data_IF_617274762301
#
_entry.id   IF_617274762301
#
_cell.length_a   1.000
_cell.length_b   1.000
_cell.length_c   1.000
_cell.angle_alpha   90.00
_cell.angle_beta   90.00
_cell.angle_gamma   90.00
#
_symmetry.space_group_name_H-M   'P 1'
#
loop_
_entity.id
_entity.type
_entity.pdbx_description
1 polymer ?
#
# COMPACT_ATOMS: atom_id res chain seq x y z
N UNK A 1 67.38 -5.83 5.95
CA UNK A 1 66.24 -6.43 6.27
C UNK A 1 64.83 -5.06 6.10
N UNK A 2 64.67 -5.34 5.42
CA UNK A 2 63.52 -3.97 5.11
C UNK A 2 61.97 -4.67 5.14
N UNK A 3 61.12 -4.45 6.15
CA UNK A 3 59.85 -4.64 6.52
C UNK A 3 59.00 -3.47 6.06
N UNK A 4 58.42 -4.47 5.43
CA UNK A 4 57.20 -3.84 4.51
C UNK A 4 56.05 -3.34 5.15
N UNK A 5 55.74 -1.95 6.09
CA UNK A 5 54.10 -2.32 6.48
C UNK A 5 52.94 -2.23 5.32
N UNK A 6 52.18 -3.11 5.45
CA UNK A 6 51.06 -3.38 4.47
C UNK A 6 49.94 -2.28 5.20
N UNK A 7 49.45 -1.16 4.31
CA UNK A 7 48.37 -0.12 5.40
C UNK A 7 47.07 -0.69 4.59
N UNK A 8 46.36 -1.55 5.23
CA UNK A 8 45.13 -1.95 4.64
C UNK A 8 44.26 -0.90 4.71
N UNK A 9 43.61 -0.28 3.37
CA UNK A 9 42.31 0.78 3.69
C UNK A 9 41.55 0.05 3.52
N UNK A 10 40.68 0.11 4.04
CA UNK A 10 39.43 -0.74 5.06
C UNK A 10 38.54 0.75 4.25
N UNK A 11 37.98 0.41 2.71
CA UNK A 11 36.96 1.06 2.67
C UNK A 11 35.52 1.07 3.13
N UNK A 12 35.28 2.14 3.68
CA UNK A 12 33.87 2.28 4.57
C UNK A 12 32.78 2.52 3.12
N UNK A 13 32.12 1.18 2.89
CA UNK A 13 30.94 1.69 1.87
C UNK A 13 29.70 2.01 2.89
N UNK A 14 29.39 3.45 2.75
CA UNK A 14 28.40 4.21 3.41
C UNK A 14 27.48 3.93 2.44
N UNK A 15 26.40 2.68 2.96
CA UNK A 15 25.38 2.94 2.21
C UNK A 15 24.12 3.69 2.04
N UNK A 16 24.17 4.60 1.03
CA UNK A 16 23.38 5.38 0.91
C UNK A 16 21.86 5.14 0.63
N UNK A 17 21.60 5.49 2.11
CA UNK A 17 19.77 5.68 2.36
C UNK A 17 18.93 6.10 1.45
N UNK A 18 18.92 5.74 0.12
CA UNK A 18 18.02 5.87 -0.42
C UNK A 18 16.90 6.43 0.45
N UNK A 19 16.25 8.14 0.21
CA UNK A 19 15.10 7.96 0.86
C UNK A 19 13.96 7.43 -0.03
N UNK A 20 13.06 7.25 0.63
CA UNK A 20 11.80 6.22 0.55
C UNK A 20 11.23 7.40 -0.44
N UNK A 21 11.06 7.07 -2.03
CA UNK A 21 10.09 8.06 -2.07
C UNK A 21 9.03 8.55 -2.02
N UNK A 22 8.55 9.44 -1.98
CA UNK A 22 6.55 9.63 -1.62
C UNK A 22 5.90 9.20 -2.21
N UNK A 23 4.82 8.47 -1.89
CA UNK A 23 3.50 8.38 -2.73
C UNK A 23 3.27 9.03 -3.62
N UNK A 24 2.79 8.69 -4.50
CA UNK A 24 2.61 9.38 -6.10
C UNK A 24 0.62 9.52 -5.99
N UNK A 25 0.44 10.25 -7.35
CA UNK A 25 -1.34 10.61 -7.73
C UNK A 25 -1.40 8.88 -8.07
N UNK A 26 -0.91 8.67 -8.83
CA UNK A 26 -1.18 6.79 -9.43
C UNK A 26 -1.09 5.73 -7.92
N UNK A 27 -0.91 5.95 -7.24
CA UNK A 27 -0.88 4.88 -6.40
C UNK A 27 -2.29 5.14 -5.70
N UNK A 28 -3.07 6.24 -5.31
CA UNK A 28 -4.53 6.41 -4.97
C UNK A 28 -5.44 5.38 -5.04
N UNK A 29 -5.24 4.16 -6.20
CA UNK A 29 -5.87 2.85 -6.43
C UNK A 29 -5.24 1.76 -5.58
N UNK A 30 -4.15 1.96 -5.46
CA UNK A 30 -3.69 1.24 -4.89
C UNK A 30 -3.49 1.08 -3.70
N UNK A 31 -3.73 2.55 -2.84
CA UNK A 31 -3.63 2.74 -1.42
C UNK A 31 -4.80 2.14 -1.01
N UNK A 32 -6.20 2.23 -2.07
CA UNK A 32 -7.32 2.01 -1.58
C UNK A 32 -7.37 0.99 -2.01
N UNK A 33 -7.27 0.24 -2.31
CA UNK A 33 -7.11 -1.59 -2.43
C UNK A 33 -6.42 -2.03 -0.98
N UNK A 34 -5.33 -1.76 -0.86
CA UNK A 34 -4.72 -1.80 0.36
C UNK A 34 -5.25 -1.64 1.58
N UNK A 35 -5.60 -0.40 2.13
CA UNK A 35 -6.58 -0.36 3.13
C UNK A 35 -7.76 -1.23 3.54
N UNK A 36 -8.77 -1.50 2.22
CA UNK A 36 -9.37 -2.51 2.42
C UNK A 36 -8.84 -3.71 2.78
N UNK A 37 -7.78 -4.41 1.97
CA UNK A 37 -6.91 -5.52 2.10
C UNK A 37 -6.81 -5.74 3.46
N UNK A 38 -6.13 -4.59 4.48
CA UNK A 38 -5.70 -4.59 4.98
C UNK A 38 -7.02 -4.58 6.19
N UNK A 39 -7.94 -3.19 6.57
CA UNK A 39 -8.86 -3.63 7.46
C UNK A 39 -9.61 -4.89 7.27
N UNK A 40 -9.93 -6.23 6.40
CA UNK A 40 -10.75 -7.11 5.86
C UNK A 40 -9.46 -8.28 7.05
N UNK A 41 -8.30 -8.00 7.01
CA UNK A 41 -7.29 -9.10 7.64
C UNK A 41 -7.67 -8.49 8.96
N UNK A 42 -7.73 -7.12 9.74
CA UNK A 42 -8.17 -7.02 11.17
C UNK A 42 -9.30 -7.66 11.46
N UNK A 43 -10.63 -6.81 10.91
CA UNK A 43 -11.93 -7.86 11.06
C UNK A 43 -11.50 -9.25 11.30
N UNK A 44 -11.49 -10.10 10.30
CA UNK A 44 -10.95 -11.34 10.27
C UNK A 44 -10.23 -11.97 11.32
N UNK A 45 -8.95 -11.50 11.82
CA UNK A 45 -8.39 -11.86 13.36
C UNK A 45 -9.38 -11.10 14.47
N UNK A 46 -10.43 -10.32 14.33
CA UNK A 46 -10.76 -9.98 15.77
C UNK A 46 -11.52 -10.76 16.00
N UNK A 47 -12.58 -11.39 14.83
CA UNK A 47 -13.59 -12.07 14.72
C UNK A 47 -13.09 -13.93 14.99
N UNK A 48 -11.93 -13.79 14.70
CA UNK A 48 -11.19 -15.42 14.96
C UNK A 48 -11.02 -14.97 16.66
N UNK A 49 -10.29 -14.38 16.94
CA UNK A 49 -9.63 -13.76 18.16
C UNK A 49 -10.95 -14.24 19.23
N UNK A 50 -12.08 -13.60 18.94
CA UNK A 50 -13.52 -14.13 19.94
C UNK A 50 -14.03 -15.20 19.92
N UNK A 51 -14.01 -16.15 18.56
CA UNK A 51 -13.94 -17.46 18.77
C UNK A 51 -12.91 -18.39 19.74
N UNK A 52 -11.74 -18.01 19.47
CA UNK A 52 -10.59 -18.76 20.22
C UNK A 52 -11.15 -18.54 21.61
N UNK A 53 -11.33 -17.00 22.03
CA UNK A 53 -11.42 -16.63 23.40
C UNK A 53 -12.62 -17.72 23.97
N UNK A 54 -13.73 -17.42 23.27
CA UNK A 54 -14.93 -18.29 23.65
C UNK A 54 -14.47 -20.07 23.94
N UNK A 55 -13.76 -20.47 22.57
CA UNK A 55 -13.18 -21.73 22.81
C UNK A 55 -12.26 -21.99 24.54
N UNK A 56 -11.31 -20.84 24.91
CA UNK A 56 -10.70 -20.77 25.99
C UNK A 56 -11.73 -21.04 27.14
N UNK A 57 -12.53 -19.82 27.46
CA UNK A 57 -13.89 -20.06 27.99
C UNK A 57 -14.48 -21.40 28.16
N UNK A 58 -14.96 -22.16 27.25
CA UNK A 58 -15.40 -23.54 27.64
C UNK A 58 -14.89 -24.29 27.35
N UNK A 59 -13.38 -24.68 27.22
CA UNK A 59 -12.20 -25.85 27.57
C UNK A 59 -11.75 -25.59 29.11
N UNK A 60 -11.84 -24.64 29.38
CA UNK A 60 -10.62 -24.35 30.74
C UNK A 60 -9.12 -23.78 30.40
N UNK A 61 -8.71 -24.06 28.75
CA UNK A 61 -7.80 -24.46 28.43
C UNK A 61 -7.20 -23.26 27.42
N UNK A 62 -5.63 -22.85 28.00
CA UNK A 62 -5.05 -22.27 26.76
C UNK A 62 -5.04 -22.35 25.40
N UNK A 63 -5.29 -21.54 24.14
CA UNK A 63 -4.60 -22.06 23.08
C UNK A 63 -3.54 -21.19 22.57
N UNK A 64 -2.52 -22.54 22.82
CA UNK A 64 -0.87 -22.23 22.04
C UNK A 64 -0.65 -21.85 20.45
N UNK A 65 0.19 -21.20 20.73
CA UNK A 65 0.85 -20.90 19.77
C UNK A 65 1.11 -22.02 18.88
N UNK A 66 0.85 -22.50 17.71
CA UNK A 66 1.81 -23.64 16.95
C UNK A 66 1.32 -23.14 15.49
N UNK A 67 3.09 -23.47 14.44
CA UNK A 67 2.86 -23.43 13.55
C UNK A 67 1.58 -23.64 12.57
N UNK A 68 0.94 -25.01 12.75
CA UNK A 68 -0.72 -25.21 11.96
C UNK A 68 -1.33 -24.68 12.55
N UNK A 69 -1.80 -24.54 13.91
CA UNK A 69 -2.89 -23.31 14.61
C UNK A 69 -2.42 -21.78 13.65
N UNK A 70 -1.19 -21.25 13.32
CA UNK A 70 -0.97 -20.02 12.72
C UNK A 70 -1.53 -20.22 11.76
N UNK A 71 -0.72 -20.96 10.56
CA UNK A 71 -1.19 -22.00 9.07
C UNK A 71 -2.21 -21.66 9.05
N UNK A 72 -3.49 -22.33 10.15
CA UNK A 72 -4.86 -22.56 9.57
C UNK A 72 -5.36 -20.78 10.06
N UNK A 73 -5.18 -20.01 10.77
CA UNK A 73 -5.85 -18.70 11.28
C UNK A 73 -5.05 -17.62 9.96
N UNK A 74 -3.57 -17.96 9.38
CA UNK A 74 -3.45 -16.87 8.63
C UNK A 74 -4.18 -17.34 7.00
N UNK A 75 -4.52 -18.47 6.79
CA UNK A 75 -5.17 -18.96 5.56
C UNK A 75 -6.42 -18.39 5.90
N UNK A 76 -7.39 -18.27 6.86
CA UNK A 76 -8.84 -17.89 7.01
C UNK A 76 -8.53 -15.97 6.92
N UNK A 77 -7.47 -15.57 6.80
CA UNK A 77 -7.00 -14.31 6.98
C UNK A 77 -6.96 -13.79 5.42
N UNK A 78 -6.39 -14.66 4.80
CA UNK A 78 -5.85 -14.83 3.36
C UNK A 78 -7.05 -15.13 2.20
N UNK A 79 -7.98 -15.58 3.09
CA UNK A 79 -9.04 -16.05 2.43
C UNK A 79 -10.33 -14.77 2.55
N UNK A 80 -10.31 -14.08 3.51
CA UNK A 80 -10.89 -12.49 3.61
C UNK A 80 -10.14 -11.69 3.00
N UNK A 81 -8.98 -11.83 2.69
CA UNK A 81 -8.21 -10.38 2.20
C UNK A 81 -8.66 -10.90 0.18
N UNK A 82 -8.74 -12.30 0.32
CA UNK A 82 -9.21 -12.35 -1.46
C UNK A 82 -10.43 -11.98 -1.91
N UNK A 83 -11.43 -12.49 -1.08
CA UNK A 83 -12.51 -11.80 -1.00
C UNK A 83 -12.79 -9.94 -1.54
N UNK A 84 -12.06 -9.24 -0.84
CA UNK A 84 -12.06 -7.89 -1.14
C UNK A 84 -11.21 -7.27 -2.32
N UNK A 85 -9.87 -8.44 -2.37
CA UNK A 85 -9.44 -8.10 -3.79
C UNK A 85 -9.91 -8.51 -5.22
N UNK A 86 -10.99 -8.85 -5.31
CA UNK A 86 -11.87 -8.95 -6.39
C UNK A 86 -11.37 -9.19 -7.68
N UNK A 87 -10.29 -10.06 -7.90
CA UNK A 87 -9.32 -9.79 -9.08
C UNK A 87 -8.14 -9.33 -9.37
N UNK A 88 -8.47 -8.21 -8.72
CA UNK A 88 -6.99 -7.41 -8.50
C UNK A 88 -5.83 -8.01 -7.83
N UNK A 89 -4.56 -7.89 -8.81
CA UNK A 89 -3.29 -8.84 -8.40
C UNK A 89 -3.04 -7.86 -6.73
N UNK A 90 -3.27 -8.72 -6.04
CA UNK A 90 -3.16 -8.68 -4.47
C UNK A 90 -1.64 -7.57 -4.40
N UNK A 91 -2.07 -6.63 -3.66
CA UNK A 91 -1.03 -5.55 -3.41
C UNK A 91 -0.62 -5.79 -1.71
N UNK A 92 -0.95 -6.75 -1.65
CA UNK A 92 -0.22 -7.88 -0.27
C UNK A 92 0.79 -8.53 -0.10
N UNK A 93 1.42 -8.70 0.91
CA UNK A 93 1.81 -9.98 0.72
C UNK A 93 0.69 -11.41 0.76
N UNK A 94 1.01 -12.10 0.04
CA UNK A 94 -0.01 -13.53 0.18
C UNK A 94 1.04 -14.62 0.55
N UNK A 95 0.71 -15.73 1.26
CA UNK A 95 1.13 -16.81 2.10
C UNK A 95 2.26 -17.50 1.34
N UNK A 96 2.11 -17.36 -0.51
CA UNK A 96 2.91 -17.82 -1.08
C UNK A 96 4.61 -17.28 -1.55
N UNK A 97 4.39 -15.70 -1.61
CA UNK A 97 4.78 -14.97 -2.33
C UNK A 97 5.43 -14.06 -1.79
N UNK A 98 6.76 -14.30 -0.61
CA UNK A 98 7.21 -13.77 0.93
C UNK A 98 7.16 -12.05 0.34
N UNK A 99 6.59 -11.05 0.66
CA UNK A 99 7.26 -9.90 0.49
C UNK A 99 7.62 -9.02 1.46
N UNK A 100 7.70 -9.55 3.11
CA UNK A 100 7.65 -9.07 4.12
C UNK A 100 8.34 -10.32 5.13
N UNK A 101 9.23 -10.16 6.20
CA UNK A 101 9.37 -10.47 7.43
C UNK A 101 10.29 -10.44 8.22
N UNK A 102 9.79 -10.50 9.49
CA UNK A 102 10.73 -10.01 10.81
C UNK A 102 10.91 -11.35 11.14
N UNK A 103 12.71 -11.80 11.03
CA UNK A 103 13.05 -13.14 11.45
C UNK A 103 13.32 -13.36 12.97
N UNK A 104 13.64 -14.08 13.35
CA UNK A 104 14.25 -14.03 14.86
C UNK A 104 15.27 -13.98 15.55
N UNK A 105 16.12 -12.69 14.36
CA UNK A 105 16.60 -11.56 15.17
C UNK A 105 15.98 -10.45 15.16
N UNK A 106 14.79 -10.46 14.61
CA UNK A 106 14.56 -9.41 14.52
C UNK A 106 14.75 -8.58 13.27
N UNK A 107 15.16 -9.02 12.22
CA UNK A 107 15.82 -8.68 10.98
C UNK A 107 14.86 -8.28 10.25
N UNK A 108 14.13 -7.06 9.46
CA UNK A 108 13.11 -7.10 8.42
C UNK A 108 13.79 -7.22 7.40
N UNK A 109 12.79 -7.73 6.47
CA UNK A 109 13.02 -8.52 5.10
C UNK A 109 11.70 -7.78 4.47
N UNK A 110 11.95 -7.15 3.11
CA UNK A 110 10.90 -6.70 2.45
C UNK A 110 10.98 -7.34 1.42
N UNK A 111 10.68 -8.44 0.66
CA UNK A 111 10.85 -9.31 -0.39
C UNK A 111 9.55 -8.85 -1.31
N UNK A 112 9.06 -7.61 -1.78
CA UNK A 112 7.97 -7.43 -2.84
C UNK A 112 8.46 -7.27 -4.46
N UNK A 113 7.55 -8.01 -4.47
CA UNK A 113 7.59 -7.98 -6.37
C UNK A 113 8.38 -6.38 -6.73
N UNK A 114 9.11 -6.54 -7.90
CA UNK A 114 10.16 -5.32 -8.39
C UNK A 114 8.33 -4.45 -9.05
N UNK A 115 7.28 -4.63 -9.44
CA UNK A 115 6.41 -3.79 -9.73
C UNK A 115 5.85 -3.01 -8.50
N UNK A 116 6.02 -3.48 -7.45
CA UNK A 116 5.59 -2.60 -6.19
C UNK A 116 5.74 -1.34 -5.99
N UNK A 117 4.85 -0.76 -6.12
CA UNK A 117 5.18 1.05 -5.98
C UNK A 117 6.21 1.22 -4.68
N UNK A 118 6.75 2.43 -4.50
CA UNK A 118 7.51 2.75 -3.42
C UNK A 118 6.56 3.14 -2.01
N UNK A 119 5.31 2.77 -2.99
CA UNK A 119 4.04 3.73 -1.49
C UNK A 119 3.84 2.19 -0.94
N UNK A 120 3.94 1.05 -1.47
CA UNK A 120 3.29 -0.37 -1.22
C UNK A 120 4.61 -1.02 -0.35
N UNK A 121 5.58 -0.47 -0.76
CA UNK A 121 6.68 -1.00 -0.05
C UNK A 121 7.15 -0.62 1.29
N UNK A 122 6.67 0.99 1.63
CA UNK A 122 6.73 1.78 2.79
C UNK A 122 5.73 1.12 3.71
N UNK A 123 4.22 0.38 2.73
CA UNK A 123 3.12 0.15 4.23
C UNK A 123 3.60 -0.80 4.06
N UNK A 124 4.14 -2.00 3.61
CA UNK A 124 4.37 -3.38 4.53
C UNK A 124 6.17 -3.46 5.01
N UNK A 125 6.91 -1.76 5.01
CA UNK A 125 7.85 -1.76 6.00
C UNK A 125 7.31 -1.28 7.26
N UNK A 126 6.12 -0.66 6.80
CA UNK A 126 5.59 -0.01 8.33
C UNK A 126 4.79 -1.53 9.43
N UNK A 127 4.13 -2.50 8.89
CA UNK A 127 3.77 -3.49 9.47
C UNK A 127 4.94 -4.38 9.79
N UNK A 128 6.15 -4.67 9.25
CA UNK A 128 7.41 -5.56 9.48
C UNK A 128 7.92 -4.42 10.57
N UNK A 129 8.02 -3.35 10.34
CA UNK A 129 8.66 -2.51 11.71
C UNK A 129 8.06 -2.35 12.72
N UNK A 130 6.65 -2.80 13.27
CA UNK A 130 5.18 -3.42 14.16
C UNK A 130 6.38 -4.64 14.88
N UNK A 131 6.51 -5.76 14.19
CA UNK A 131 7.08 -7.01 14.22
C UNK A 131 8.14 -7.58 14.67
N UNK A 132 9.00 -6.18 14.34
CA UNK A 132 10.89 -5.92 14.62
C UNK A 132 10.36 -5.12 15.93
N UNK A 133 9.49 -4.24 16.40
CA UNK A 133 9.72 -3.80 17.69
C UNK A 133 9.07 -4.34 18.74
N UNK A 134 7.80 -5.65 18.59
CA UNK A 134 7.42 -6.33 19.08
C UNK A 134 8.72 -7.63 19.82
N UNK A 135 9.25 -7.86 18.48
CA UNK A 135 10.52 -8.61 18.91
C UNK A 135 11.63 -8.30 19.43
N UNK A 136 11.40 -7.11 19.23
CA UNK A 136 12.84 -6.52 20.11
C UNK A 136 12.98 -6.24 21.49
N UNK A 137 11.37 -6.02 22.30
CA UNK A 137 10.79 -6.37 23.76
C UNK A 137 11.10 -7.49 24.13
N UNK A 138 10.99 -8.73 23.50
CA UNK A 138 11.61 -10.21 24.24
C UNK A 138 13.02 -10.82 23.85
N UNK A 139 13.76 -9.88 23.13
CA UNK A 139 15.00 -10.22 21.89
C UNK A 139 16.16 -10.02 23.48
N UNK A 140 16.65 -11.63 23.92
CA UNK A 140 17.65 -11.63 24.71
C UNK A 140 18.72 -12.75 24.24
N UNK A 141 20.12 -12.43 24.52
CA UNK A 141 21.38 -13.68 23.46
C UNK A 141 20.66 -14.88 24.09
N UNK A 142 20.12 -15.22 25.19
CA UNK A 142 20.00 -16.65 25.58
C UNK A 142 18.34 -17.11 24.23
N UNK A 143 17.55 -16.33 24.72
CA UNK A 143 16.87 -16.50 23.30
C UNK A 143 17.47 -16.73 21.99
N UNK A 144 18.46 -15.51 21.33
CA UNK A 144 18.62 -15.80 19.79
C UNK A 144 19.30 -17.05 20.39
N UNK A 145 20.10 -17.52 20.98
CA UNK A 145 20.35 -19.12 20.93
C UNK A 145 19.85 -20.31 21.38
N UNK A 146 18.78 -20.35 21.64
CA UNK A 146 17.34 -21.09 21.78
C UNK A 146 16.94 -21.18 20.19
N UNK A 147 16.70 -20.58 19.59
CA UNK A 147 16.04 -19.66 18.64
C UNK A 147 17.43 -20.88 17.66
N UNK A 148 18.38 -20.56 17.36
CA UNK A 148 18.81 -20.88 16.31
C UNK A 148 19.41 -22.87 16.73
N UNK A 149 19.22 -23.00 18.06
CA UNK A 149 19.67 -24.32 18.33
C UNK A 149 18.03 -25.49 18.29
N UNK A 150 17.26 -25.05 18.38
CA UNK A 150 16.14 -25.68 18.39
C UNK A 150 15.28 -25.22 17.20
N UNK A 151 15.62 -24.17 16.53
CA UNK A 151 15.06 -24.04 14.74
C UNK A 151 13.25 -23.64 15.41
N UNK A 152 12.92 -23.20 17.03
CA UNK A 152 11.45 -22.80 16.78
C UNK A 152 11.55 -20.88 16.60
N UNK A 153 10.63 -20.73 15.95
CA UNK A 153 10.45 -19.69 16.06
C UNK A 153 10.08 -18.43 17.43
N UNK A 154 10.03 -17.41 17.73
CA UNK A 154 9.99 -16.25 18.83
C UNK A 154 8.20 -16.84 19.42
N UNK A 155 7.74 -17.19 18.94
CA UNK A 155 6.56 -17.50 19.35
C UNK A 155 6.21 -18.43 19.97
N UNK A 156 6.65 -19.92 19.30
CA UNK A 156 6.88 -21.24 20.07
C UNK A 156 7.88 -21.10 20.81
N UNK A 157 8.98 -20.40 21.28
CA UNK A 157 9.92 -20.42 22.16
C UNK A 157 9.54 -19.78 23.08
N UNK A 158 8.85 -18.56 22.83
CA UNK A 158 8.22 -17.55 24.22
C UNK A 158 6.82 -18.11 24.47
N UNK A 159 6.23 -19.55 24.19
CA UNK A 159 5.20 -19.90 24.50
C UNK A 159 3.77 -19.01 24.40
N UNK A 160 3.98 -18.43 23.26
CA UNK A 160 2.68 -17.35 23.23
C UNK A 160 1.31 -17.46 22.79
N UNK A 161 0.27 -17.04 22.93
CA UNK A 161 -0.75 -18.16 22.86
C UNK A 161 -1.27 -17.06 21.23
N UNK A 162 -1.96 -18.18 20.71
CA UNK A 162 -2.68 -18.09 19.54
C UNK A 162 -3.28 -16.59 19.50
N UNK A 163 -3.84 -16.09 20.39
CA UNK A 163 -4.64 -14.33 20.48
C UNK A 163 -3.48 -13.67 20.30
N UNK A 164 -2.91 -13.67 21.40
CA UNK A 164 -1.39 -13.09 21.29
C UNK A 164 -0.97 -12.59 19.39
N UNK A 165 -0.19 -13.74 19.18
CA UNK A 165 -0.01 -13.84 17.64
C UNK A 165 -1.03 -12.91 16.84
N UNK A 166 -2.71 -13.26 16.90
CA UNK A 166 -2.71 -12.48 16.64
C UNK A 166 -3.39 -11.24 16.62
N UNK A 167 -2.77 -10.57 18.10
CA UNK A 167 -2.99 -9.33 18.42
C UNK A 167 -1.85 -8.56 17.90
N UNK A 168 -0.69 -9.07 17.89
CA UNK A 168 0.52 -8.86 16.97
C UNK A 168 0.01 -8.28 15.43
N UNK A 169 -0.41 -9.21 14.91
CA UNK A 169 -0.40 -9.30 13.32
C UNK A 169 -1.63 -8.11 12.79
N UNK A 170 -2.64 -7.62 13.94
CA UNK A 170 -3.78 -6.72 13.97
C UNK A 170 -2.79 -5.26 14.42
N UNK A 171 -1.73 -5.22 15.19
CA UNK A 171 -1.40 -4.16 15.43
C UNK A 171 -0.14 -3.76 13.94
N UNK A 172 0.34 -4.71 13.53
CA UNK A 172 0.62 -4.49 12.24
C UNK A 172 0.14 -4.35 11.15
N UNK A 173 -0.95 -4.71 10.85
CA UNK A 173 -2.01 -3.82 9.34
C UNK A 173 -2.62 -2.73 10.35
N UNK A 174 -2.62 -2.44 11.46
CA UNK A 174 -3.06 -1.36 11.84
C UNK A 174 -2.00 0.20 11.28
N UNK A 175 -0.71 -0.68 11.48
CA UNK A 175 0.38 0.80 11.07
C UNK A 175 0.53 0.59 9.62
N UNK A 176 0.08 -0.18 9.14
CA UNK A 176 -0.48 0.16 7.72
C UNK A 176 -1.33 1.21 7.27
N UNK A 177 -2.64 0.87 7.90
CA UNK A 177 -3.66 1.14 7.83
C UNK A 177 -3.62 3.16 7.63
N UNK A 178 -2.93 3.38 9.12
CA UNK A 178 -2.64 4.22 9.60
C UNK A 178 -1.78 5.42 8.22
N UNK A 179 -0.66 4.74 7.97
CA UNK A 179 0.21 5.15 6.92
C UNK A 179 -0.40 5.81 5.70
N UNK A 180 -0.95 4.65 5.63
CA UNK A 180 -2.22 4.48 4.51
C UNK A 180 -3.14 5.48 4.49
N UNK A 181 -3.90 6.03 4.98
CA UNK A 181 -4.71 7.40 5.31
C UNK A 181 -3.93 8.58 5.57
N UNK A 182 -2.93 8.53 5.60
CA UNK A 182 -2.46 9.64 6.17
C UNK A 182 -1.76 10.07 4.21
N UNK A 183 -1.40 9.44 3.31
CA UNK A 183 -1.04 9.82 2.57
C UNK A 183 -1.99 9.75 1.31
N UNK A 184 -3.30 9.36 1.43
CA UNK A 184 -4.45 9.42 0.95
C UNK A 184 -5.23 10.73 1.06
N UNK A 185 -4.83 11.37 2.67
CA UNK A 185 -5.32 12.99 2.78
C UNK A 185 -3.82 14.05 2.08
N UNK A 186 -2.64 13.20 2.24
CA UNK A 186 -2.04 14.24 1.90
C UNK A 186 -1.87 14.15 0.00
N UNK A 187 -2.28 13.14 -0.41
CA UNK A 187 -2.57 13.00 -2.07
C UNK A 187 -3.98 13.64 -2.50
N UNK A 188 -4.69 14.09 -1.57
CA UNK A 188 -6.15 14.85 -1.92
C UNK A 188 -5.80 15.97 -2.37
N UNK A 189 -4.77 16.20 -2.07
CA UNK A 189 -4.27 17.84 -1.68
C UNK A 189 -3.63 17.61 -2.92
N UNK A 190 -2.69 17.50 -3.11
CA UNK A 190 -1.90 17.00 -4.16
C UNK A 190 -2.18 16.77 -5.66
N UNK A 191 -3.32 16.34 -5.59
CA UNK A 191 -3.52 15.17 -6.69
C UNK A 191 -4.76 16.07 -7.59
N UNK A 192 -4.85 17.13 -7.14
CA UNK A 192 -6.08 17.90 -7.71
C UNK A 192 -5.86 18.19 -8.95
N UNK A 193 -6.80 17.81 -9.84
CA UNK A 193 -6.39 18.07 -11.36
C UNK A 193 -6.66 19.94 -11.41
N UNK A 194 -5.66 20.36 -12.30
CA UNK A 194 -5.45 21.73 -12.69
C UNK A 194 -6.71 21.94 -12.81
N UNK A 195 -7.02 23.64 -12.32
CA UNK A 195 -8.41 24.30 -12.68
C UNK A 195 -8.60 24.32 -14.08
N UNK A 196 -9.68 23.91 -14.89
CA UNK A 196 -9.32 24.13 -16.35
C UNK A 196 -9.43 25.85 -16.44
N UNK A 197 -8.60 25.74 -17.28
CA UNK A 197 -8.14 27.07 -17.69
C UNK A 197 -9.55 27.38 -18.41
N UNK A 198 -10.14 28.44 -17.62
CA UNK A 198 -11.56 29.42 -18.82
C UNK A 198 -10.79 29.37 -19.70
N UNK A 199 -10.56 28.84 -21.02
CA UNK A 199 -10.41 29.43 -22.26
C UNK A 199 -11.43 30.96 -22.40
N UNK A 200 -11.21 32.00 -22.35
CA UNK A 200 -12.03 33.28 -22.27
C UNK A 200 -12.52 33.39 -23.87
N UNK A 201 -13.36 32.35 -24.19
CA UNK A 201 -14.20 32.51 -25.54
C UNK A 201 -14.49 34.05 -25.89
N UNK A 202 -14.83 34.84 -25.07
CA UNK A 202 -14.99 36.29 -24.99
C UNK A 202 -13.80 37.21 -25.46
N UNK A 203 -12.89 37.36 -25.23
CA UNK A 203 -11.81 37.61 -25.68
C UNK A 203 -11.50 37.31 -27.29
N UNK A 204 -11.80 35.96 -27.68
CA UNK A 204 -11.34 35.31 -28.44
C UNK A 204 -12.20 35.81 -30.23
N UNK A 205 -13.59 35.63 -29.13
CA UNK A 205 -14.87 36.41 -30.13
C UNK A 205 -13.98 37.92 -30.58
N UNK A 206 -13.99 38.42 -29.58
CA UNK A 206 -13.96 39.77 -29.78
C UNK A 206 -12.94 40.49 -30.86
N UNK A 207 -11.55 39.86 -30.88
CA UNK A 207 -10.70 39.41 -31.81
C UNK A 207 -10.53 38.89 -33.66
N UNK A 208 -12.19 38.34 -33.54
CA UNK A 208 -12.39 37.95 -34.19
C UNK A 208 -13.50 37.95 -35.20
N UNK A 209 -13.53 39.48 -34.64
CA UNK A 209 -14.74 40.08 -35.22
C UNK A 209 -13.66 41.49 -36.04
N UNK A 210 -13.30 41.92 -37.30
CA UNK A 210 -13.47 42.52 -38.85
C UNK A 210 -14.93 42.48 -38.93
N UNK A 211 -15.17 43.51 -38.60
CA UNK A 211 -16.20 44.54 -39.61
C UNK A 211 -17.02 44.00 -40.16
N UNK A 212 -18.74 44.17 -39.91
CA UNK A 212 -19.68 44.30 -41.01
C UNK A 212 -19.33 43.80 -42.07
N UNK A 213 -20.05 42.63 -42.13
CA UNK A 213 -20.85 42.09 -43.59
C UNK A 213 -21.73 41.30 -43.32
N UNK A 214 -23.36 41.90 -43.32
CA UNK A 214 -24.32 41.03 -43.22
C UNK A 214 -24.18 40.13 -44.54
N UNK A 215 -24.56 38.82 -44.06
CA UNK A 215 -24.41 37.84 -45.24
C UNK A 215 -25.70 38.41 -46.10
N UNK A 216 -25.07 38.64 -47.36
CA UNK A 216 -26.16 38.91 -48.21
C UNK A 216 -26.96 37.50 -48.90
N UNK A 217 -28.12 37.28 -48.14
CA UNK A 217 -28.91 35.91 -48.40
C UNK A 217 -29.26 36.08 -50.05
N UNK A 218 -28.65 35.21 -50.53
CA UNK A 218 -28.46 34.88 -51.76
C UNK A 218 -29.61 34.55 -52.56
N UNK A 219 -31.30 33.99 -51.72
CA UNK A 219 -31.78 33.83 -52.34
C UNK A 219 -33.05 35.13 -52.17
N UNK A 220 -32.91 36.28 -52.24
CA UNK A 220 -33.10 37.07 -52.38
C UNK A 220 -33.08 37.78 -53.73
N UNK A 221 -31.86 38.15 -54.10
CA UNK A 221 -31.54 38.61 -55.64
C UNK A 221 -31.62 37.87 -56.63
N UNK A 222 -31.50 36.36 -56.66
CA UNK A 222 -32.86 35.69 -57.97
C UNK A 222 -33.67 36.16 -57.95
N UNK A 223 -34.70 36.22 -57.07
CA UNK A 223 -36.35 36.36 -57.00
C UNK A 223 -36.84 37.52 -57.86
N UNK A 224 -35.86 39.12 -57.55
CA UNK A 224 -35.73 40.22 -57.94
C UNK A 224 -35.67 40.42 -59.12
N UNK A 225 -34.32 39.70 -59.36
CA UNK A 225 -34.12 39.79 -60.95
C UNK A 225 -34.75 38.65 -61.68
N UNK A 226 -35.01 37.82 -61.70
CA UNK A 226 -36.88 37.36 -62.39
C UNK A 226 -37.96 37.78 -62.67
N UNK A 227 -38.25 38.51 -61.54
CA UNK A 227 -39.48 39.49 -61.73
C UNK A 227 -39.18 41.14 -62.50
N UNK A 228 -37.79 41.69 -62.27
CA UNK A 228 -37.51 42.66 -63.17
C UNK A 228 -37.66 42.09 -64.70
N UNK A 229 -37.55 40.60 -65.23
CA UNK A 229 -37.44 40.01 -66.83
C UNK A 229 -38.46 39.85 -66.89
N UNK A 230 -38.98 39.60 -66.22
CA UNK A 230 -40.62 39.22 -66.34
C UNK A 230 -41.77 39.99 -66.51
N UNK A 231 -41.76 41.58 -66.19
CA UNK A 231 -42.18 42.26 -66.37
C UNK A 231 -43.77 42.31 -65.08
N UNK A 232 -43.32 41.44 -64.20
CA UNK A 232 -44.15 41.92 -62.66
C UNK A 232 -43.59 42.94 -61.77
#
# INVERSE_FOLDING_TARGET
MIRRAAIALVFLSFSTVVPAQPCQCIDRGDIKARIAEAQAAIETYVNETQKMMEQMQRTQSPLPYTPERRAKLQGRVQEAINKVSAGRISTAPTMGDNPGGTDNLCNVTIGLHPSATACMREAVKRHEEHHRQECLKTRTAGKIATSVRTGQDRFERDGIQLPQYAGEEMGGYQAEVMFLNQEMARLANACKPPKPTVRDYTAEQRNRSPQGQKPADPVKGGLDTARKLLGF
#
